data_IF_075603159789
#
_entry.id   IF_075603159789
#
_cell.length_a   1.000
_cell.length_b   1.000
_cell.length_c   1.000
_cell.angle_alpha   90.00
_cell.angle_beta   90.00
_cell.angle_gamma   90.00
#
_symmetry.space_group_name_H-M   'P 1'
#
loop_
_entity.id
_entity.type
_entity.pdbx_description
1 polymer ?
#
# COMPACT_ATOMS: atom_id res chain seq x y z
N UNK A 1 18.05 -19.91 10.22
CA UNK A 1 18.45 -19.20 11.43
C UNK A 1 17.25 -18.67 11.91
N UNK A 2 17.30 -18.83 12.95
CA UNK A 2 16.27 -17.92 14.15
C UNK A 2 16.41 -16.69 14.57
N UNK A 3 16.03 -15.74 14.38
CA UNK A 3 16.79 -14.60 14.95
C UNK A 3 15.74 -14.91 16.35
N UNK A 4 16.90 -14.53 17.16
CA UNK A 4 15.82 -14.18 18.56
C UNK A 4 15.98 -12.74 18.92
N UNK A 5 14.87 -12.44 18.89
CA UNK A 5 14.74 -10.69 18.91
C UNK A 5 14.58 -10.06 20.13
N UNK A 6 15.63 -9.47 20.33
CA UNK A 6 15.83 -8.77 21.42
C UNK A 6 14.67 -7.64 21.85
N UNK A 7 14.67 -7.41 23.00
CA UNK A 7 13.48 -6.13 23.34
C UNK A 7 14.04 -5.01 22.43
N UNK A 8 15.29 -4.53 22.26
CA UNK A 8 15.40 -3.04 21.19
C UNK A 8 15.01 -3.69 20.13
N UNK A 9 14.83 -4.83 19.32
CA UNK A 9 14.64 -5.19 18.23
C UNK A 9 13.07 -5.60 18.38
N UNK A 10 12.34 -5.78 19.14
CA UNK A 10 10.82 -5.63 19.42
C UNK A 10 10.31 -4.48 19.35
N UNK A 11 11.13 -3.45 20.30
CA UNK A 11 10.34 -2.10 20.43
C UNK A 11 10.67 -1.62 18.87
N UNK A 12 11.58 -1.44 18.20
CA UNK A 12 11.55 -1.30 16.69
C UNK A 12 10.68 -1.76 15.49
N UNK A 13 10.11 -3.27 16.00
CA UNK A 13 9.15 -3.42 15.33
C UNK A 13 7.76 -2.98 15.58
N UNK A 14 7.60 -3.07 16.49
CA UNK A 14 6.26 -2.14 17.07
C UNK A 14 6.00 -0.55 16.69
N UNK A 15 7.36 0.12 16.24
CA UNK A 15 7.16 1.59 16.01
C UNK A 15 6.81 1.46 14.13
N UNK A 16 7.92 0.17 13.83
CA UNK A 16 6.95 -0.05 12.51
C UNK A 16 5.35 -0.28 12.38
N UNK A 17 5.30 -1.17 12.93
CA UNK A 17 3.31 -1.22 12.93
C UNK A 17 3.17 -0.13 13.20
N UNK A 18 2.90 0.59 14.01
CA UNK A 18 2.51 1.58 14.17
C UNK A 18 2.36 2.91 13.37
N UNK A 19 3.64 3.13 12.50
CA UNK A 19 4.02 3.91 11.18
C UNK A 19 3.07 3.29 10.20
N UNK A 20 2.93 1.88 10.55
CA UNK A 20 1.94 1.44 9.42
C UNK A 20 0.49 1.28 9.42
N UNK A 21 0.55 1.38 10.24
CA UNK A 21 -1.39 1.49 11.07
C UNK A 21 -1.62 3.29 10.41
N UNK A 22 -0.81 3.69 11.49
CA UNK A 22 -0.97 5.28 11.45
C UNK A 22 -1.30 5.75 9.45
N UNK A 23 -0.33 5.04 8.54
CA UNK A 23 -0.35 5.24 6.67
C UNK A 23 -1.61 4.57 6.32
N UNK A 24 -2.39 3.31 7.11
CA UNK A 24 -3.75 2.81 6.80
C UNK A 24 -4.80 3.98 6.97
N UNK A 25 -4.84 4.67 8.88
CA UNK A 25 -5.43 5.54 8.96
C UNK A 25 -5.61 6.61 8.44
N UNK A 26 -4.56 7.22 7.41
CA UNK A 26 -4.62 8.19 6.37
C UNK A 26 -6.08 7.52 4.91
N UNK A 27 -5.68 6.54 4.30
CA UNK A 27 -6.94 5.58 3.61
C UNK A 27 -8.48 6.06 4.38
N UNK A 28 -8.56 5.56 5.44
CA UNK A 28 -9.82 5.78 6.04
C UNK A 28 -10.14 7.76 6.00
N UNK A 29 -9.46 8.05 6.45
CA UNK A 29 -9.38 9.69 6.39
C UNK A 29 -10.00 10.00 5.07
N UNK A 30 -9.46 9.77 3.99
CA UNK A 30 -9.94 10.00 3.07
C UNK A 30 -10.81 9.87 2.57
N UNK A 31 -11.55 8.84 2.93
CA UNK A 31 -13.14 8.38 2.74
C UNK A 31 -14.10 8.96 3.34
N UNK A 32 -13.38 9.15 5.03
CA UNK A 32 -13.86 9.75 5.63
C UNK A 32 -14.24 12.05 5.21
N UNK A 33 -13.05 11.85 4.73
CA UNK A 33 -13.50 13.30 4.08
C UNK A 33 -13.99 13.55 3.33
N UNK A 34 -14.07 12.57 1.79
CA UNK A 34 -14.78 11.95 0.74
C UNK A 34 -16.55 12.48 1.28
N UNK A 35 -16.36 11.53 2.33
CA UNK A 35 -18.37 11.39 2.37
C UNK A 35 -18.75 12.98 3.35
N UNK A 36 -18.10 13.35 4.02
CA UNK A 36 -18.30 14.85 4.46
C UNK A 36 -18.51 15.83 3.49
N UNK A 37 -17.85 15.83 2.02
CA UNK A 37 -17.91 16.30 0.91
C UNK A 37 -19.25 16.32 0.60
N UNK A 38 -19.82 15.01 0.32
CA UNK A 38 -20.73 14.36 -0.28
C UNK A 38 -21.45 14.67 0.56
N UNK A 39 -21.90 14.60 1.74
CA UNK A 39 -22.95 14.98 2.83
C UNK A 39 -23.78 16.35 2.98
N UNK A 40 -22.94 17.12 2.76
CA UNK A 40 -22.79 18.48 3.11
C UNK A 40 -23.09 19.22 1.72
N UNK A 41 -23.50 18.44 0.44
CA UNK A 41 -22.99 18.93 -1.00
C UNK A 41 -22.15 20.05 -1.21
N UNK A 42 -21.12 20.25 -0.38
CA UNK A 42 -19.99 21.02 -0.37
C UNK A 42 -19.27 20.62 -1.88
N UNK A 43 -19.32 20.05 -2.90
CA UNK A 43 -18.90 19.71 -3.71
C UNK A 43 -19.25 20.02 -5.22
N UNK A 44 -18.43 20.78 -5.78
CA UNK A 44 -18.80 21.16 -7.34
C UNK A 44 -17.77 20.60 -8.22
N UNK A 45 -18.42 19.45 -8.49
CA UNK A 45 -17.83 18.32 -9.77
C UNK A 45 -17.66 18.67 -10.83
N UNK A 46 -17.17 18.30 -11.63
CA UNK A 46 -16.63 19.01 -13.00
C UNK A 46 -17.67 18.62 -13.82
N UNK A 47 -17.68 16.74 -13.66
CA UNK A 47 -18.60 16.42 -14.63
C UNK A 47 -19.54 15.30 -13.91
N UNK A 48 -20.59 15.04 -14.39
CA UNK A 48 -21.79 14.32 -14.23
C UNK A 48 -21.06 12.85 -14.43
N UNK A 49 -21.57 12.03 -13.41
CA UNK A 49 -21.12 10.33 -12.93
C UNK A 49 -21.07 9.56 -14.02
N UNK A 50 -22.42 10.25 -15.11
CA UNK A 50 -22.45 9.39 -16.64
C UNK A 50 -20.97 9.51 -17.40
N UNK A 51 -19.96 10.31 -17.36
CA UNK A 51 -19.00 10.26 -17.58
C UNK A 51 -18.09 9.15 -17.52
N UNK A 52 -18.19 8.43 -16.44
CA UNK A 52 -17.63 7.11 -16.29
C UNK A 52 -17.66 6.33 -17.21
N UNK A 53 -19.14 5.99 -17.65
CA UNK A 53 -19.50 5.20 -18.91
C UNK A 53 -19.46 5.82 -20.35
N UNK A 54 -18.83 6.83 -20.22
CA UNK A 54 -18.34 7.19 -21.99
C UNK A 54 -17.27 6.29 -22.45
N UNK A 55 -17.23 5.99 -23.30
CA UNK A 55 -16.43 5.21 -24.20
C UNK A 55 -14.83 6.24 -24.43
N UNK A 56 -13.96 5.77 -24.13
CA UNK A 56 -12.39 6.47 -24.04
C UNK A 56 -11.90 5.22 -24.68
N UNK A 57 -10.29 5.48 -25.00
CA UNK A 57 -9.73 4.80 -25.65
C UNK A 57 -9.69 3.44 -26.11
N UNK A 58 -9.64 2.65 -26.97
CA UNK A 58 -10.05 1.25 -27.09
C UNK A 58 -11.29 0.59 -27.22
N UNK A 59 -12.45 1.43 -27.05
CA UNK A 59 -13.79 1.59 -26.61
C UNK A 59 -13.99 1.03 -25.23
N UNK A 60 -13.21 1.21 -24.24
CA UNK A 60 -13.40 1.00 -23.11
C UNK A 60 -13.67 2.23 -22.36
N UNK A 61 -14.61 1.76 -21.46
CA UNK A 61 -14.87 3.01 -20.72
C UNK A 61 -14.09 3.24 -19.42
N UNK A 62 -13.94 5.05 -19.03
CA UNK A 62 -13.18 5.67 -18.21
C UNK A 62 -13.45 4.68 -16.76
N UNK A 63 -14.43 4.54 -16.48
CA UNK A 63 -14.59 3.56 -15.28
C UNK A 63 -13.34 2.51 -15.36
N UNK A 64 -13.73 1.36 -16.21
CA UNK A 64 -12.90 0.52 -16.36
C UNK A 64 -11.75 1.14 -16.60
N UNK A 65 -11.28 1.80 -17.02
CA UNK A 65 -9.92 2.20 -16.71
C UNK A 65 -9.44 2.49 -15.56
N UNK A 66 -9.81 3.51 -14.72
CA UNK A 66 -9.57 3.34 -13.81
C UNK A 66 -9.51 2.17 -12.89
N UNK A 67 -10.10 1.31 -13.11
CA UNK A 67 -9.77 -0.52 -12.19
C UNK A 67 -8.76 -0.85 -12.76
N UNK A 68 -8.99 -1.16 -14.41
CA UNK A 68 -7.52 -1.65 -14.66
C UNK A 68 -6.42 -0.73 -14.48
N UNK A 69 -6.14 0.85 -14.30
CA UNK A 69 -5.31 0.60 -13.92
C UNK A 69 -4.88 0.29 -12.64
N UNK A 70 -5.79 0.47 -11.04
CA UNK A 70 -5.71 0.18 -10.17
C UNK A 70 -5.25 -1.09 -10.08
N UNK A 71 -5.91 -2.19 -10.69
CA UNK A 71 -5.68 -3.17 -10.68
C UNK A 71 -4.19 -3.78 -10.86
N UNK A 72 -3.93 -3.19 -12.47
CA UNK A 72 -2.46 -2.89 -12.77
C UNK A 72 -1.20 -3.02 -11.37
N UNK A 73 -1.66 -1.65 -11.18
CA UNK A 73 -0.44 -1.23 -10.03
C UNK A 73 -0.28 -1.98 -8.84
N UNK A 74 -1.75 -2.55 -8.63
CA UNK A 74 -1.93 -3.47 -7.11
C UNK A 74 -1.25 -4.83 -7.68
N UNK A 75 -1.39 -5.21 -9.20
CA UNK A 75 -0.89 -6.89 -9.34
C UNK A 75 0.40 -6.24 -9.30
N UNK A 76 0.72 -5.35 -10.12
CA UNK A 76 2.68 -5.26 -10.44
C UNK A 76 3.26 -4.93 -8.75
N UNK A 77 3.00 -4.68 -7.92
CA UNK A 77 3.12 -3.63 -6.93
C UNK A 77 3.50 -5.45 -5.92
N UNK A 78 2.12 -5.94 -5.82
CA UNK A 78 2.13 -7.10 -4.78
C UNK A 78 3.69 -8.15 -5.95
N UNK A 79 3.37 -8.49 -7.27
CA UNK A 79 4.69 -8.84 -7.83
C UNK A 79 5.80 -8.94 -7.37
N UNK A 80 6.25 -7.73 -7.33
CA UNK A 80 7.72 -6.65 -7.39
C UNK A 80 7.65 -7.12 -6.03
N UNK A 81 6.87 -6.29 -4.74
CA UNK A 81 7.51 -6.92 -3.59
C UNK A 81 7.75 -8.07 -3.19
N UNK A 82 6.87 -9.15 -3.04
CA UNK A 82 7.51 -10.29 -3.01
C UNK A 82 8.65 -10.90 -3.94
N UNK A 83 9.00 -10.35 -5.03
CA UNK A 83 10.00 -11.20 -5.77
C UNK A 83 11.58 -10.21 -4.89
N UNK A 84 11.11 -8.43 -4.52
CA UNK A 84 12.12 -8.10 -4.02
C UNK A 84 12.65 -8.70 -2.74
N UNK A 85 11.38 -8.92 -2.22
CA UNK A 85 11.40 -8.93 -0.36
C UNK A 85 12.37 -10.01 -0.36
N UNK A 86 12.05 -11.27 -1.26
CA UNK A 86 12.52 -12.65 -1.38
C UNK A 86 14.21 -12.84 -1.61
N UNK A 87 14.37 -11.49 -2.73
CA UNK A 87 15.51 -11.34 -2.71
C UNK A 87 16.64 -10.84 -1.76
N UNK A 88 15.88 -9.66 -1.22
CA UNK A 88 16.35 -8.82 -0.21
C UNK A 88 17.14 -10.25 0.88
N UNK A 89 15.71 -10.52 1.51
CA UNK A 89 15.80 -11.90 2.40
C UNK A 89 17.56 -12.82 1.92
N UNK A 90 16.97 -13.37 0.52
CA UNK A 90 18.51 -14.07 0.54
C UNK A 90 20.04 -13.38 0.39
N UNK A 91 19.52 -12.41 0.20
CA UNK A 91 21.16 -11.37 0.07
C UNK A 91 21.57 -10.96 1.84
N UNK A 92 20.69 -11.03 2.63
CA UNK A 92 20.70 -10.56 4.01
C UNK A 92 21.32 -11.97 4.08
N UNK A 93 20.90 -12.98 4.02
CA UNK A 93 21.06 -14.25 4.58
C UNK A 93 22.33 -15.06 4.31
N UNK A 94 22.86 -14.71 2.95
CA UNK A 94 24.36 -14.77 2.57
C UNK A 94 25.45 -14.09 3.17
N UNK A 95 24.81 -13.17 3.47
CA UNK A 95 26.03 -12.46 4.43
C UNK A 95 26.43 -13.44 5.77
N UNK A 96 27.53 -13.12 6.31
CA UNK A 96 28.10 -13.12 7.43
C UNK A 96 28.30 -11.72 8.17
N UNK A 97 27.54 -11.69 9.09
CA UNK A 97 27.41 -10.78 10.57
C UNK A 97 28.05 -11.52 11.82
N UNK A 98 28.76 -11.06 12.71
CA UNK A 98 29.20 -11.49 13.40
C UNK A 98 28.17 -10.82 14.69
N UNK A 99 27.74 -10.22 14.91
CA UNK A 99 26.29 -9.90 15.27
C UNK A 99 25.02 -10.39 14.94
N UNK A 100 24.01 -10.67 15.58
CA UNK A 100 22.75 -11.32 15.46
C UNK A 100 21.84 -9.52 15.11
N UNK A 101 22.31 -8.93 16.29
CA UNK A 101 21.34 -7.35 16.05
C UNK A 101 21.82 -6.84 14.46
N UNK A 102 23.41 -7.17 14.28
CA UNK A 102 24.11 -5.99 13.01
C UNK A 102 22.86 -6.95 11.77
N UNK A 103 22.42 -7.88 11.63
CA UNK A 103 21.88 -8.64 11.03
C UNK A 103 20.61 -7.87 10.84
N UNK A 104 19.84 -8.27 12.08
CA UNK A 104 18.59 -7.68 12.25
C UNK A 104 18.78 -5.90 11.60
N UNK A 105 19.13 -5.22 12.23
CA UNK A 105 19.53 -3.67 11.75
C UNK A 105 19.38 -3.54 10.32
N UNK A 106 20.28 -4.82 9.30
CA UNK A 106 20.78 -4.36 8.49
C UNK A 106 19.52 -4.99 7.52
N UNK A 107 18.66 -5.81 7.94
CA UNK A 107 17.37 -6.41 7.41
C UNK A 107 16.28 -5.16 7.34
N UNK A 108 16.35 -5.09 8.49
CA UNK A 108 15.18 -3.93 8.87
C UNK A 108 15.38 -2.85 8.01
N UNK A 109 16.41 -2.15 7.84
CA UNK A 109 16.54 -1.49 6.92
C UNK A 109 16.27 -1.39 5.70
N UNK A 110 17.24 -2.20 4.55
CA UNK A 110 16.29 -3.09 3.37
C UNK A 110 14.68 -2.59 3.47
N UNK A 111 14.18 -3.52 4.44
CA UNK A 111 12.86 -4.17 4.22
C UNK A 111 12.19 -2.22 4.79
N UNK A 112 12.18 -1.46 5.30
CA UNK A 112 11.63 -0.32 5.26
C UNK A 112 11.33 0.32 4.49
N UNK A 113 12.57 0.43 3.58
CA UNK A 113 12.84 1.04 2.12
C UNK A 113 11.83 0.86 1.21
N UNK A 114 11.87 -0.63 1.41
CA UNK A 114 11.02 -1.39 0.41
C UNK A 114 9.53 -1.34 1.05
N UNK A 115 9.47 -1.56 2.03
CA UNK A 115 7.80 -1.17 2.66
C UNK A 115 7.32 0.20 2.33
N UNK A 116 8.11 0.78 2.18
CA UNK A 116 8.09 2.36 1.78
C UNK A 116 7.72 2.56 0.44
N UNK A 117 8.23 2.44 -0.27
CA UNK A 117 8.44 2.35 -1.70
C UNK A 117 6.37 1.71 -2.13
N UNK A 118 6.17 0.62 -1.77
CA UNK A 118 5.31 0.04 -1.89
C UNK A 118 3.92 0.51 -1.49
N UNK A 119 3.98 1.08 -0.21
CA UNK A 119 3.29 1.79 0.11
C UNK A 119 2.96 3.34 -0.48
N UNK A 120 3.86 3.85 -1.03
CA UNK A 120 3.88 4.93 -1.64
C UNK A 120 2.63 4.70 -3.14
N UNK A 121 3.12 3.31 -3.73
CA UNK A 121 2.65 2.47 -4.91
C UNK A 121 1.48 2.82 -4.96
N UNK A 122 1.07 1.98 -3.77
CA UNK A 122 -0.22 1.38 -3.68
C UNK A 122 -1.55 2.79 -2.69
N UNK A 123 -0.46 3.36 -2.57
CA UNK A 123 -1.40 5.16 -2.49
C UNK A 123 -1.84 6.11 -3.44
N UNK A 124 -1.12 6.13 -4.53
CA UNK A 124 -1.27 6.30 -5.55
C UNK A 124 -2.73 5.45 -6.26
N UNK A 125 -2.94 4.47 -5.79
CA UNK A 125 -4.21 3.71 -6.38
C UNK A 125 -5.37 4.70 -5.13
N UNK A 126 -5.53 4.73 -4.27
CA UNK A 126 -6.35 5.60 -3.65
C UNK A 126 -6.43 7.26 -3.45
N UNK A 127 -5.30 7.80 -4.17
CA UNK A 127 -5.25 9.11 -5.06
C UNK A 127 -6.20 8.86 -6.21
N UNK A 128 -5.92 8.25 -6.92
CA UNK A 128 -6.70 7.74 -8.21
C UNK A 128 -8.26 7.81 -7.90
N UNK A 129 -8.45 7.33 -6.51
CA UNK A 129 -10.10 7.34 -6.15
C UNK A 129 -10.53 8.36 -5.81
N UNK A 130 -9.38 9.48 -5.06
CA UNK A 130 -9.87 10.47 -4.90
C UNK A 130 -9.85 11.32 -5.90
N UNK A 131 -8.92 11.75 -7.18
CA UNK A 131 -9.38 12.23 -8.08
C UNK A 131 -10.74 11.97 -9.24
N UNK A 132 -11.17 10.74 -9.23
CA UNK A 132 -12.44 10.61 -9.88
C UNK A 132 -13.94 10.87 -8.66
N UNK A 133 -13.64 10.96 -7.59
CA UNK A 133 -14.64 11.43 -6.52
C UNK A 133 -15.01 13.03 -6.58
N UNK A 134 -13.91 13.68 -6.71
CA UNK A 134 -13.39 14.98 -6.88
C UNK A 134 -14.27 15.66 -7.80
N UNK A 135 -13.64 14.74 -9.48
CA UNK A 135 -13.70 15.10 -10.92
C UNK A 135 -15.81 15.04 -11.16
N UNK A 136 -16.25 13.84 -10.82
CA UNK A 136 -17.27 13.44 -10.85
C UNK A 136 -18.37 12.84 -10.08
N UNK A 137 -18.14 13.77 -8.60
CA UNK A 137 -19.16 12.89 -7.15
C UNK A 137 -19.01 11.51 -7.13
N UNK A 138 -18.84 10.25 -7.87
CA UNK A 138 -18.63 9.46 -7.91
C UNK A 138 -18.09 8.80 -6.69
N UNK A 139 -18.54 8.53 -5.67
CA UNK A 139 -18.16 8.22 -4.07
C UNK A 139 -17.93 6.87 -3.95
N UNK A 140 -18.51 6.03 -5.03
CA UNK A 140 -18.35 4.11 -4.66
C UNK A 140 -17.19 3.63 -5.23
N UNK A 141 -16.85 4.12 -6.35
CA UNK A 141 -15.62 4.06 -7.10
C UNK A 141 -14.42 4.10 -6.82
N UNK A 142 -14.22 5.54 -5.77
CA UNK A 142 -13.63 6.12 -4.70
C UNK A 142 -13.04 5.05 -3.66
N UNK A 143 -14.65 4.25 -3.40
CA UNK A 143 -14.27 3.55 -1.87
C UNK A 143 -13.75 2.40 -2.54
N UNK A 144 -14.14 1.39 -3.86
CA UNK A 144 -13.64 0.22 -4.44
C UNK A 144 -12.03 0.46 -4.06
N UNK A 145 -11.22 1.80 -4.94
CA UNK A 145 -10.07 1.98 -5.55
C UNK A 145 -9.02 1.81 -4.03
N UNK A 146 -9.80 2.52 -3.26
CA UNK A 146 -9.21 2.93 -1.56
C UNK A 146 -9.02 1.40 -0.68
N UNK A 147 -9.91 0.57 -1.29
CA UNK A 147 -9.91 -1.19 -0.83
C UNK A 147 -9.33 -1.57 -1.32
N UNK A 148 -8.24 -1.24 -2.77
CA UNK A 148 -7.74 -2.10 -3.24
C UNK A 148 -6.34 -1.37 -3.19
N UNK A 149 -5.88 -0.06 -2.61
CA UNK A 149 -5.09 0.38 -1.72
C UNK A 149 -4.98 -0.11 -0.53
N UNK A 150 -5.65 -0.08 0.27
CA UNK A 150 -5.77 -1.07 1.49
C UNK A 150 -5.02 -2.85 1.17
N UNK A 151 -5.79 -3.42 0.50
CA UNK A 151 -4.86 -4.56 -0.04
C UNK A 151 -3.76 -5.07 -0.40
N UNK A 152 -3.04 -3.44 -0.88
CA UNK A 152 -2.12 -3.68 -1.46
C UNK A 152 -0.89 -2.98 0.29
N UNK A 153 -2.01 -2.50 1.08
CA UNK A 153 -0.74 -2.20 2.00
C UNK A 153 -1.17 -3.00 3.07
N UNK A 154 -1.42 -4.00 3.32
CA UNK A 154 -1.55 -5.50 4.19
C UNK A 154 -0.84 -6.15 3.30
N UNK A 155 -0.15 -6.24 1.96
CA UNK A 155 1.21 -7.08 1.55
C UNK A 155 2.28 -6.77 2.24
N UNK A 156 2.52 -5.64 2.96
CA UNK A 156 3.34 -4.99 3.19
C UNK A 156 3.67 -4.66 4.57
N UNK A 157 2.57 -5.18 5.48
CA UNK A 157 2.65 -5.40 6.79
C UNK A 157 3.97 -5.58 7.80
N UNK A 158 4.60 -4.61 8.35
CA UNK A 158 5.43 -5.31 9.02
C UNK A 158 4.97 -5.91 9.81
N UNK A 159 5.59 -7.30 9.97
CA UNK A 159 5.11 -8.78 11.32
C UNK A 159 6.23 -9.51 11.49
N UNK A 160 6.12 -9.80 12.66
CA UNK A 160 7.25 -10.91 13.37
C UNK A 160 7.72 -11.98 12.82
N UNK A 161 6.92 -12.43 12.38
CA UNK A 161 6.70 -13.79 11.30
C UNK A 161 7.93 -13.25 10.00
N UNK A 162 8.00 -12.32 9.08
CA UNK A 162 8.40 -11.47 8.26
C UNK A 162 10.10 -11.68 8.67
N UNK A 163 10.22 -11.45 9.67
CA UNK A 163 11.63 -11.55 11.07
C UNK A 163 11.99 -12.41 11.02
N UNK A 164 11.46 -13.63 12.02
CA UNK A 164 12.06 -14.99 12.31
C UNK A 164 11.64 -16.14 11.29
N UNK A 165 10.76 -16.03 10.09
CA UNK A 165 10.98 -17.25 9.42
C UNK A 165 11.75 -17.04 8.13
N UNK A 166 13.33 -17.29 8.62
CA UNK A 166 13.95 -18.01 7.44
C UNK A 166 15.00 -19.14 7.94
N UNK A 167 14.15 -20.46 8.01
CA UNK A 167 14.12 -21.62 7.56
C UNK A 167 14.06 -21.80 6.36
N UNK A 168 15.64 -22.21 5.95
CA UNK A 168 15.93 -22.63 4.06
C UNK A 168 15.07 -23.76 3.85
#
# INVERSE_FOLDING_TARGET
>A
MSFKISNASQKSLTTLMVIWFAMVGALFVYVLVCYMLLSQGAINVLYSPEILRSTFFLHINLLVWAYLVGGVVLGAGIFHFKRAYTKMAREVLAQTFEREEEAFNTFKSRYVSLMFVHLALFESIAILGIVVFLTTGDFTTMVNLTLFALAGFLVVIPSRAKFTYFKG
#
